data_IF_528620078626
#
_entry.id   IF_528620078626
#
_cell.length_a   1.000
_cell.length_b   1.000
_cell.length_c   1.000
_cell.angle_alpha   90.00
_cell.angle_beta   90.00
_cell.angle_gamma   90.00
#
_symmetry.space_group_name_H-M   'P 1'
#
loop_
_entity.id
_entity.type
_entity.pdbx_description
1 polymer ?
#
# COMPACT_ATOMS: atom_id res chain seq x y z
N UNK A 1 6.21 -64.76 -48.53
CA UNK A 1 6.79 -64.88 -47.09
C UNK A 1 6.47 -63.11 -46.98
N UNK A 2 5.63 -63.32 -45.81
CA UNK A 2 5.09 -61.98 -44.72
C UNK A 2 6.01 -61.60 -44.23
N UNK A 3 6.61 -60.18 -44.10
CA UNK A 3 7.73 -59.85 -42.98
C UNK A 3 6.77 -59.00 -41.92
N UNK A 4 6.39 -58.93 -40.72
CA UNK A 4 5.58 -58.57 -39.62
C UNK A 4 6.53 -57.26 -39.44
N UNK A 5 6.08 -56.04 -39.11
CA UNK A 5 6.62 -54.49 -38.11
C UNK A 5 7.00 -55.58 -36.88
N UNK A 6 8.30 -55.30 -36.07
CA UNK A 6 8.20 -55.39 -34.40
C UNK A 6 7.97 -53.91 -33.84
N UNK A 7 6.82 -53.88 -33.14
CA UNK A 7 6.10 -53.02 -32.50
C UNK A 7 7.18 -52.99 -31.43
N UNK A 8 8.15 -51.97 -31.36
CA UNK A 8 9.50 -51.50 -29.93
C UNK A 8 7.91 -50.86 -29.68
N UNK A 9 7.86 -51.44 -28.21
CA UNK A 9 7.10 -50.49 -26.99
C UNK A 9 7.92 -49.69 -26.12
N UNK A 10 7.47 -48.31 -26.60
CA UNK A 10 7.83 -47.38 -26.47
C UNK A 10 7.54 -47.08 -24.84
N UNK A 11 8.91 -47.57 -24.04
CA UNK A 11 8.54 -47.41 -22.26
C UNK A 11 7.92 -45.51 -22.24
N UNK A 12 6.59 -45.46 -21.60
CA UNK A 12 6.15 -44.05 -21.45
C UNK A 12 7.32 -44.13 -19.93
N UNK A 13 8.17 -43.25 -20.21
CA UNK A 13 8.85 -41.98 -18.92
C UNK A 13 7.72 -41.43 -18.55
N UNK A 14 7.01 -42.29 -17.11
CA UNK A 14 6.44 -41.57 -16.16
C UNK A 14 7.66 -40.31 -15.82
N UNK A 15 7.10 -38.88 -16.51
CA UNK A 15 7.94 -37.97 -15.57
C UNK A 15 7.13 -38.23 -14.33
N UNK A 16 8.27 -38.65 -13.53
CA UNK A 16 7.43 -38.48 -11.88
C UNK A 16 7.87 -36.60 -11.69
N UNK A 17 6.26 -36.30 -11.79
CA UNK A 17 6.20 -34.55 -11.75
C UNK A 17 7.01 -34.39 -10.24
N UNK A 18 7.70 -33.69 -10.97
CA UNK A 18 8.74 -32.54 -9.58
C UNK A 18 7.38 -31.47 -8.58
N UNK A 19 7.01 -32.03 -7.47
CA UNK A 19 5.86 -31.39 -6.70
C UNK A 19 6.98 -29.64 -7.36
N UNK A 20 5.42 -28.86 -7.59
CA UNK A 20 5.31 -27.56 -8.17
C UNK A 20 5.96 -26.46 -6.96
N UNK A 21 6.64 -25.87 -7.13
CA UNK A 21 7.16 -24.75 -6.33
C UNK A 21 6.24 -23.85 -5.71
N UNK A 22 6.62 -23.73 -4.13
CA UNK A 22 5.52 -23.02 -3.79
C UNK A 22 5.74 -21.84 -4.19
N UNK A 23 4.64 -20.95 -4.07
CA UNK A 23 4.29 -19.76 -4.74
C UNK A 23 2.91 -19.43 -5.16
N UNK A 24 2.25 -18.63 -5.99
CA UNK A 24 0.78 -17.89 -6.08
C UNK A 24 -0.29 -17.52 -4.90
N UNK A 25 -0.92 -17.28 -4.89
CA UNK A 25 -2.28 -16.76 -4.53
C UNK A 25 -2.11 -17.23 -2.96
N UNK A 26 -2.15 -18.51 -2.76
CA UNK A 26 -2.05 -19.22 -1.32
C UNK A 26 -0.43 -18.72 -0.81
N UNK A 27 0.14 -18.44 -1.23
CA UNK A 27 1.74 -17.93 -0.82
C UNK A 27 1.52 -16.31 -0.75
N UNK A 28 0.87 -15.89 -1.38
CA UNK A 28 0.58 -14.48 -1.36
C UNK A 28 -0.40 -14.22 -0.11
N UNK A 29 -1.39 -14.69 0.23
CA UNK A 29 -1.91 -14.54 1.29
C UNK A 29 -1.55 -14.88 2.72
N UNK A 30 -0.74 -16.06 2.75
CA UNK A 30 0.07 -15.96 4.28
C UNK A 30 0.72 -15.24 4.14
N UNK A 31 1.97 -14.49 3.20
CA UNK A 31 2.77 -13.65 3.71
C UNK A 31 2.62 -12.52 3.99
N UNK A 32 1.55 -11.94 3.61
CA UNK A 32 0.39 -11.00 3.63
C UNK A 32 -0.22 -10.85 4.98
N UNK A 33 -0.20 -11.72 5.36
CA UNK A 33 -0.53 -11.92 6.95
C UNK A 33 -0.03 -11.61 7.45
N UNK A 34 1.65 -12.35 7.71
CA UNK A 34 2.43 -12.28 8.58
C UNK A 34 2.95 -10.57 8.31
N UNK A 35 2.94 -10.14 6.98
CA UNK A 35 3.05 -8.56 6.81
C UNK A 35 2.35 -7.45 7.85
N UNK A 36 0.98 -7.85 7.50
CA UNK A 36 0.14 -7.32 8.52
C UNK A 36 0.09 -7.71 9.43
N UNK A 37 0.28 -8.27 10.33
CA UNK A 37 1.06 -8.67 11.62
C UNK A 37 1.81 -7.94 12.00
N UNK A 38 3.10 -7.81 11.02
CA UNK A 38 4.28 -6.76 11.09
C UNK A 38 4.25 -5.31 11.51
N UNK A 39 2.96 -5.37 10.23
CA UNK A 39 2.47 -3.73 10.15
C UNK A 39 1.93 -3.58 12.03
N UNK A 40 1.15 -4.13 12.20
CA UNK A 40 0.00 -3.76 13.52
C UNK A 40 1.31 -3.68 14.96
N UNK A 41 2.34 -4.57 14.53
CA UNK A 41 3.37 -4.52 15.67
C UNK A 41 4.28 -3.39 15.75
N UNK A 42 4.31 -2.70 14.11
CA UNK A 42 4.68 -1.09 14.41
C UNK A 42 3.78 0.02 14.54
N UNK A 43 2.55 -0.12 14.42
CA UNK A 43 1.25 0.41 15.56
C UNK A 43 1.05 0.26 16.79
N UNK A 44 1.34 -0.50 17.34
CA UNK A 44 1.26 -1.03 18.65
C UNK A 44 2.58 -0.10 19.24
N UNK A 45 4.04 -0.73 18.66
CA UNK A 45 4.67 0.30 18.96
C UNK A 45 4.69 2.07 19.26
N UNK A 46 4.46 2.20 18.26
CA UNK A 46 4.04 3.98 17.54
C UNK A 46 3.09 4.05 18.63
N UNK A 47 1.95 3.39 19.09
CA UNK A 47 1.23 3.98 20.32
C UNK A 47 1.80 4.15 21.40
N UNK A 48 2.22 2.86 21.79
CA UNK A 48 3.15 2.72 23.06
C UNK A 48 3.78 4.19 23.53
N UNK A 49 5.21 4.98 22.38
CA UNK A 49 5.87 5.62 22.41
C UNK A 49 5.17 7.04 22.76
N UNK A 50 3.77 6.96 22.03
CA UNK A 50 2.83 8.01 21.84
C UNK A 50 1.92 8.43 23.47
N UNK A 51 2.10 7.34 24.51
CA UNK A 51 1.25 6.97 25.44
C UNK A 51 1.90 6.90 26.68
N UNK A 52 3.08 5.97 26.68
CA UNK A 52 3.89 5.57 27.71
C UNK A 52 5.14 6.52 28.48
N UNK A 53 4.80 7.23 29.54
CA UNK A 53 5.99 8.27 29.60
C UNK A 53 7.32 7.61 29.69
N UNK A 54 8.26 7.77 29.14
CA UNK A 54 9.47 7.38 29.57
C UNK A 54 10.35 6.33 28.77
N UNK A 55 9.27 5.93 28.02
CA UNK A 55 9.65 4.47 27.24
C UNK A 55 11.03 4.75 26.15
N UNK A 56 12.02 4.29 26.90
CA UNK A 56 13.49 4.64 26.49
C UNK A 56 14.68 3.21 26.28
N UNK A 57 13.96 2.70 25.56
CA UNK A 57 14.96 1.01 25.75
C UNK A 57 14.58 0.43 23.80
N UNK A 58 15.30 -0.49 23.58
CA UNK A 58 15.26 -0.91 22.48
C UNK A 58 14.61 -2.25 22.53
N UNK A 59 14.51 -2.82 24.11
CA UNK A 59 13.42 -4.05 24.50
C UNK A 59 12.41 -3.49 25.25
N UNK A 60 10.58 -4.27 24.59
CA UNK A 60 9.65 -3.52 25.27
C UNK A 60 8.76 -5.04 24.83
N UNK A 61 7.73 -5.00 25.40
CA UNK A 61 7.05 -5.97 25.13
C UNK A 61 6.35 -5.50 23.47
N UNK A 62 6.13 -4.24 23.09
CA UNK A 62 5.46 -3.56 22.07
C UNK A 62 6.43 -3.92 20.93
N UNK A 63 7.74 -3.77 20.99
CA UNK A 63 9.16 -4.17 20.75
C UNK A 63 9.03 -5.65 19.99
N UNK A 64 8.77 -6.95 21.30
CA UNK A 64 8.36 -8.12 20.95
C UNK A 64 7.03 -8.40 19.62
N UNK A 65 6.31 -7.62 19.84
CA UNK A 65 4.97 -8.32 18.84
C UNK A 65 5.79 -7.64 17.40
N UNK A 66 6.70 -6.73 17.25
CA UNK A 66 6.66 -5.88 15.82
C UNK A 66 8.20 -6.55 15.34
N UNK A 67 8.76 -7.71 16.16
CA UNK A 67 9.97 -8.37 16.41
C UNK A 67 9.60 -9.69 15.30
N UNK A 68 8.40 -10.11 16.76
CA UNK A 68 7.54 -11.48 15.84
C UNK A 68 6.83 -11.30 14.90
N UNK A 69 6.57 -10.00 13.82
CA UNK A 69 6.02 -9.93 13.50
C UNK A 69 7.08 -10.11 12.13
N UNK A 70 8.32 -9.36 12.01
CA UNK A 70 9.61 -9.58 11.13
C UNK A 70 9.83 -11.08 11.08
N UNK A 71 9.87 -11.80 12.16
CA UNK A 71 10.64 -13.05 12.32
C UNK A 71 9.19 -14.08 11.28
N UNK A 72 7.74 -13.77 11.28
CA UNK A 72 7.01 -14.39 11.20
C UNK A 72 6.90 -13.86 9.43
N UNK A 73 6.87 -12.89 8.75
CA UNK A 73 7.53 -12.60 7.31
C UNK A 73 8.88 -12.75 7.09
N UNK A 74 10.09 -13.24 7.63
CA UNK A 74 11.17 -13.72 7.36
C UNK A 74 10.57 -15.13 7.12
N UNK A 75 10.31 -15.86 8.23
CA UNK A 75 9.87 -17.35 7.91
C UNK A 75 9.11 -17.71 6.81
N UNK A 76 8.38 -16.80 6.81
CA UNK A 76 6.75 -16.98 5.41
C UNK A 76 7.79 -16.49 3.79
N UNK A 77 8.87 -15.77 3.91
CA UNK A 77 9.55 -16.18 2.78
C UNK A 77 10.87 -16.89 2.60
N UNK A 78 11.96 -16.96 3.37
CA UNK A 78 12.61 -17.96 3.31
C UNK A 78 12.58 -19.06 3.98
N UNK A 79 11.68 -19.70 4.51
CA UNK A 79 11.26 -21.31 4.76
C UNK A 79 11.06 -21.68 3.04
N UNK A 80 10.00 -21.31 2.27
CA UNK A 80 9.40 -21.43 0.75
C UNK A 80 10.47 -21.90 0.41
N UNK A 81 11.84 -20.52 0.16
CA UNK A 81 13.03 -20.32 -0.57
C UNK A 81 13.83 -21.61 -0.39
N UNK A 82 14.37 -22.34 0.60
CA UNK A 82 14.42 -22.94 1.52
C UNK A 82 14.02 -24.53 0.83
N UNK A 83 12.76 -24.66 0.86
CA UNK A 83 12.71 -26.29 0.29
C UNK A 83 12.18 -26.27 -1.11
N UNK A 84 12.18 -25.23 -1.42
CA UNK A 84 11.98 -24.95 -3.06
C UNK A 84 13.65 -25.49 -3.94
N UNK A 85 14.54 -24.63 -2.90
CA UNK A 85 15.76 -25.17 -3.35
C UNK A 85 16.01 -26.88 -3.03
N UNK A 86 15.96 -27.19 -1.75
CA UNK A 86 15.88 -28.63 -1.53
C UNK A 86 15.15 -29.46 -2.97
N UNK A 87 14.34 -28.90 -3.08
CA UNK A 87 13.37 -29.51 -4.56
C UNK A 87 13.92 -29.83 -5.50
N UNK A 88 15.16 -28.54 -6.05
CA UNK A 88 15.98 -29.28 -6.94
C UNK A 88 16.44 -27.31 -7.58
N UNK A 89 15.37 -26.56 -7.50
CA UNK A 89 15.50 -25.04 -8.09
C UNK A 89 16.39 -24.62 -7.44
N UNK A 90 17.17 -23.57 -8.72
CA UNK A 90 18.39 -23.23 -8.18
C UNK A 90 17.72 -22.20 -7.09
N UNK A 91 19.03 -20.76 -6.71
CA UNK A 91 19.10 -20.06 -5.41
C UNK A 91 17.49 -18.74 -6.24
N UNK A 92 17.57 -18.87 -7.40
CA UNK A 92 16.98 -17.92 -8.25
C UNK A 92 15.81 -18.24 -8.58
N UNK A 93 15.39 -19.08 -8.82
CA UNK A 93 13.99 -20.44 -8.99
C UNK A 93 13.63 -20.61 -7.98
N UNK A 94 13.49 -20.70 -6.52
CA UNK A 94 13.86 -20.68 -5.37
C UNK A 94 12.61 -19.75 -5.25
N UNK A 95 13.00 -18.48 -5.35
CA UNK A 95 12.20 -17.07 -4.89
C UNK A 95 10.73 -17.16 -5.63
N UNK A 96 9.62 -17.08 -5.00
CA UNK A 96 8.50 -16.81 -5.77
C UNK A 96 8.23 -15.39 -6.42
N UNK A 97 7.72 -16.03 -7.43
CA UNK A 97 7.66 -14.76 -8.62
C UNK A 97 7.36 -13.30 -7.93
N UNK A 98 8.01 -12.25 -8.22
CA UNK A 98 7.16 -11.03 -7.61
C UNK A 98 7.88 -10.21 -6.07
N UNK A 99 8.33 -11.78 -5.59
CA UNK A 99 9.31 -11.46 -4.11
C UNK A 99 10.31 -11.02 -4.01
N UNK A 100 11.31 -10.75 -5.16
CA UNK A 100 12.71 -10.67 -4.76
C UNK A 100 13.28 -9.90 -4.15
N UNK A 101 12.42 -8.47 -4.82
CA UNK A 101 13.04 -7.46 -4.02
C UNK A 101 12.64 -7.59 -2.40
N UNK A 102 11.50 -8.53 -1.70
CA UNK A 102 11.18 -8.65 -0.70
C UNK A 102 12.07 -9.43 0.19
N UNK A 103 12.53 -10.72 -0.57
CA UNK A 103 13.97 -10.78 -0.21
C UNK A 103 15.10 -10.14 0.33
N UNK A 104 15.23 -9.06 -0.70
CA UNK A 104 16.26 -8.09 -0.04
C UNK A 104 16.16 -7.35 1.01
N UNK A 105 14.97 -6.62 1.07
CA UNK A 105 13.98 -5.94 1.76
C UNK A 105 14.02 -6.81 3.25
N UNK A 106 13.77 -7.84 3.49
CA UNK A 106 13.96 -8.80 4.95
C UNK A 106 15.29 -9.08 5.40
N UNK A 107 16.09 -9.24 4.40
CA UNK A 107 17.48 -9.75 4.49
C UNK A 107 18.43 -8.83 4.92
N UNK A 108 18.35 -7.86 4.20
CA UNK A 108 18.79 -6.49 4.88
C UNK A 108 18.27 -5.66 6.07
N UNK A 109 16.93 -6.01 6.51
CA UNK A 109 15.97 -6.01 7.63
C UNK A 109 17.19 -6.33 8.96
N UNK A 110 17.43 -7.57 8.88
CA UNK A 110 18.49 -7.65 10.15
C UNK A 110 19.67 -6.62 10.55
N UNK A 111 20.13 -6.59 9.12
CA UNK A 111 21.18 -5.81 9.27
C UNK A 111 21.77 -4.79 9.96
N UNK A 112 20.24 -3.83 9.38
CA UNK A 112 19.85 -2.32 9.59
C UNK A 112 19.22 -2.55 11.13
N UNK A 113 18.48 -3.60 11.66
CA UNK A 113 18.25 -3.94 12.88
C UNK A 113 19.18 -3.42 14.25
N UNK A 114 20.79 -4.21 13.63
CA UNK A 114 21.81 -4.49 14.32
C UNK A 114 22.64 -2.78 14.28
N UNK A 115 22.61 -2.30 12.75
CA UNK A 115 23.04 -1.16 12.61
C UNK A 115 22.24 -0.41 13.24
N UNK A 116 21.01 0.29 13.71
CA UNK A 116 19.62 0.67 14.68
C UNK A 116 20.65 0.62 15.89
N UNK A 117 20.40 -0.37 16.33
CA UNK A 117 20.87 -0.77 17.88
C UNK A 117 22.10 0.34 17.87
N UNK A 118 23.18 -0.31 17.11
CA UNK A 118 24.48 0.91 17.01
C UNK A 118 24.53 1.77 16.85
N UNK A 119 24.16 2.04 16.54
CA UNK A 119 23.14 3.51 16.27
C UNK A 119 23.06 4.26 17.85
N UNK A 120 21.68 3.78 18.29
CA UNK A 120 21.41 4.20 19.50
C UNK A 120 22.93 4.42 20.67
N UNK A 121 23.36 3.67 21.10
CA UNK A 121 24.51 2.98 21.75
C UNK A 121 25.31 4.35 21.32
N UNK A 122 25.71 4.91 20.17
CA UNK A 122 26.78 5.95 19.74
C UNK A 122 26.37 7.33 20.08
N UNK A 123 25.09 7.49 19.42
CA UNK A 123 23.93 8.81 20.02
C UNK A 123 22.70 9.03 20.16
N UNK A 124 22.57 8.19 20.48
CA UNK A 124 21.51 8.19 21.97
C UNK A 124 19.89 7.81 20.54
N UNK A 125 18.92 7.78 21.36
CA UNK A 125 17.21 7.97 20.63
C UNK A 125 17.22 8.97 20.05
N UNK A 126 17.22 8.87 19.07
CA UNK A 126 16.24 10.43 18.50
C UNK A 126 15.07 10.75 19.13
N UNK A 127 14.43 11.55 19.17
CA UNK A 127 13.62 12.50 19.71
C UNK A 127 12.88 13.47 18.77
N UNK A 128 11.42 13.11 18.56
CA UNK A 128 10.28 14.28 17.40
C UNK A 128 10.74 13.59 16.35
N UNK A 129 10.73 14.83 15.50
CA UNK A 129 11.01 14.18 13.99
C UNK A 129 12.48 13.84 13.80
N UNK A 130 13.50 14.23 14.42
CA UNK A 130 14.72 13.63 14.13
C UNK A 130 14.66 12.35 13.78
N UNK A 131 14.18 11.28 14.74
CA UNK A 131 13.46 9.89 14.56
C UNK A 131 13.21 9.21 13.32
N UNK A 132 12.35 10.42 12.42
CA UNK A 132 12.19 9.98 11.21
C UNK A 132 13.46 10.01 10.04
N UNK A 133 13.95 10.88 10.09
CA UNK A 133 15.29 10.63 9.28
C UNK A 133 16.50 10.08 10.02
N UNK A 134 16.49 9.73 11.11
CA UNK A 134 17.90 8.94 11.54
C UNK A 134 17.83 7.90 10.19
N UNK A 135 19.44 8.42 9.84
CA UNK A 135 19.98 6.74 8.58
C UNK A 135 19.29 5.34 8.47
N UNK A 136 19.54 5.16 9.63
CA UNK A 136 18.86 3.64 10.20
C UNK A 136 17.71 3.23 9.82
N UNK A 137 16.67 4.23 10.23
CA UNK A 137 15.35 4.32 10.19
C UNK A 137 14.93 4.81 8.80
N UNK A 138 15.79 5.58 8.16
CA UNK A 138 15.85 5.44 6.62
C UNK A 138 16.02 3.98 5.75
N UNK A 139 17.37 3.56 6.01
CA UNK A 139 17.16 2.52 5.64
C UNK A 139 16.45 1.14 5.68
N UNK A 140 15.94 1.40 7.29
CA UNK A 140 14.49 0.15 7.52
C UNK A 140 13.35 0.61 7.21
N UNK A 141 13.14 2.14 6.84
CA UNK A 141 12.06 2.29 5.94
C UNK A 141 11.91 1.99 4.40
N UNK A 142 12.86 1.82 4.08
CA UNK A 142 13.40 1.28 2.56
C UNK A 142 13.49 0.08 2.26
N UNK A 143 13.66 -0.73 3.26
CA UNK A 143 13.62 -2.25 3.56
C UNK A 143 12.50 -2.50 4.36
N UNK A 144 11.22 -2.32 4.60
CA UNK A 144 10.08 -2.11 4.52
C UNK A 144 9.52 -2.40 3.66
N UNK A 145 9.33 -0.95 2.91
CA UNK A 145 9.10 -0.54 1.54
C UNK A 145 9.21 -1.61 0.29
N UNK A 146 10.42 -2.43 0.51
CA UNK A 146 10.58 -3.35 -0.75
C UNK A 146 9.84 -4.56 -0.27
N UNK A 147 9.49 -4.89 1.49
CA UNK A 147 9.02 -6.12 1.74
C UNK A 147 7.53 -6.06 1.74
N UNK A 148 6.74 -4.87 1.94
CA UNK A 148 5.44 -4.23 1.87
C UNK A 148 5.02 -3.81 0.32
N UNK A 149 5.46 -3.62 -0.63
CA UNK A 149 5.43 -3.83 -2.15
C UNK A 149 5.45 -5.03 -2.54
N UNK A 150 5.80 -6.60 -2.17
CA UNK A 150 5.89 -7.84 -2.57
C UNK A 150 4.52 -8.43 -3.06
N UNK A 151 3.55 -8.23 -2.00
CA UNK A 151 2.78 -8.89 -2.83
C UNK A 151 1.68 -8.58 -3.73
N UNK A 152 1.48 -7.12 -4.32
CA UNK A 152 1.14 -5.86 -5.17
C UNK A 152 1.96 -6.36 -6.60
N UNK A 153 3.26 -6.52 -5.63
CA UNK A 153 4.09 -6.60 -7.37
C UNK A 153 4.19 -8.38 -8.15
N UNK A 154 3.48 -9.35 -6.70
CA UNK A 154 3.83 -10.86 -7.08
C UNK A 154 2.30 -10.72 -8.12
N UNK A 155 1.09 -10.23 -7.85
CA UNK A 155 0.11 -9.98 -8.16
C UNK A 155 -0.05 -9.12 -9.56
N UNK A 156 0.64 -7.97 -9.65
CA UNK A 156 1.04 -7.49 -11.21
C UNK A 156 1.90 -7.99 -11.96
N UNK A 157 2.69 -9.27 -12.05
CA UNK A 157 3.29 -10.02 -12.40
C UNK A 157 2.30 -11.21 -13.06
N UNK A 158 1.16 -11.66 -12.94
CA UNK A 158 0.56 -12.92 -13.59
C UNK A 158 -0.19 -12.19 -14.68
N UNK A 159 -0.60 -13.24 -15.38
CA UNK A 159 -0.91 -12.85 -16.76
C UNK A 159 -2.36 -12.44 -16.57
N UNK A 160 -3.29 -13.24 -15.82
CA UNK A 160 -4.87 -13.17 -15.38
C UNK A 160 -4.84 -12.01 -14.39
N UNK A 161 -6.26 -11.13 -14.80
CA UNK A 161 -6.29 -9.92 -13.30
C UNK A 161 -6.83 -11.18 -12.68
N UNK A 162 -6.98 -10.88 -11.00
CA UNK A 162 -7.15 -11.14 -9.98
C UNK A 162 -8.76 -11.23 -10.03
N UNK A 163 -9.36 -12.21 -9.65
CA UNK A 163 -10.44 -13.22 -9.96
C UNK A 163 -11.00 -13.79 -9.01
N UNK A 164 -12.71 -13.34 -8.90
CA UNK A 164 -13.52 -13.90 -8.18
C UNK A 164 -13.32 -12.86 -6.24
N UNK A 165 -13.75 -13.36 -5.34
CA UNK A 165 -13.89 -13.25 -3.92
C UNK A 165 -12.32 -13.07 -3.52
N UNK A 166 -11.71 -14.19 -3.42
CA UNK A 166 -10.36 -14.24 -2.77
C UNK A 166 -9.30 -13.69 -3.22
N UNK A 167 -9.19 -13.87 -4.82
CA UNK A 167 -7.87 -12.86 -5.42
C UNK A 167 -8.22 -11.30 -5.04
N UNK A 168 -9.29 -10.65 -5.18
CA UNK A 168 -9.81 -9.48 -4.88
C UNK A 168 -9.63 -9.18 -3.46
N UNK A 169 -9.74 -9.96 -2.86
CA UNK A 169 -9.37 -9.28 -1.25
C UNK A 169 -7.83 -9.12 -1.43
N UNK A 170 -7.38 -10.40 -1.85
CA UNK A 170 -6.24 -9.86 -1.46
C UNK A 170 -5.19 -9.17 -2.36
N UNK A 171 -5.68 -8.92 -3.47
CA UNK A 171 -5.23 -7.37 -4.17
C UNK A 171 -5.45 -6.38 -3.16
N UNK A 172 -6.77 -6.05 -2.94
CA UNK A 172 -7.10 -5.20 -1.95
C UNK A 172 -6.45 -5.23 -0.71
N UNK A 173 -6.43 -6.06 -0.23
CA UNK A 173 -5.25 -6.32 1.11
C UNK A 173 -3.94 -5.40 0.85
N UNK A 174 -3.37 -6.00 -0.35
CA UNK A 174 -1.99 -5.66 -0.91
C UNK A 174 -1.74 -3.85 -0.96
N UNK A 175 -2.98 -3.71 -1.59
CA UNK A 175 -2.77 -1.99 -1.76
C UNK A 175 -2.85 -1.68 -0.50
N UNK A 176 -3.98 -1.82 0.64
CA UNK A 176 -4.20 -1.58 1.31
C UNK A 176 -2.89 -1.48 2.16
N UNK A 177 -1.96 -3.00 2.78
CA UNK A 177 -0.81 -2.99 3.59
C UNK A 177 0.28 -1.89 3.16
N UNK A 178 0.69 -1.80 1.80
CA UNK A 178 1.60 -0.88 1.08
C UNK A 178 1.00 0.40 1.62
N UNK A 179 -0.35 0.99 1.18
CA UNK A 179 -0.87 2.50 1.94
C UNK A 179 -0.75 2.51 2.80
N UNK A 180 -1.00 1.82 3.86
CA UNK A 180 -1.22 2.10 5.07
C UNK A 180 0.73 1.96 5.77
N UNK A 181 1.69 1.21 5.18
CA UNK A 181 2.44 1.83 5.49
C UNK A 181 3.84 3.51 4.96
N UNK A 182 3.00 3.41 3.70
CA UNK A 182 3.18 4.71 3.29
C UNK A 182 2.86 6.33 4.09
N UNK A 183 1.77 5.67 3.87
CA UNK A 183 1.09 6.77 4.86
C UNK A 183 1.62 6.93 6.20
N UNK A 184 1.98 5.83 6.82
CA UNK A 184 2.78 5.75 7.90
C UNK A 184 3.76 6.62 8.74
N UNK A 185 5.08 6.42 7.07
CA UNK A 185 5.47 6.78 7.20
C UNK A 185 6.03 8.75 7.20
N UNK A 186 4.45 9.14 6.11
CA UNK A 186 4.23 10.15 6.03
C UNK A 186 3.36 10.94 7.11
N UNK A 187 3.10 9.95 8.43
CA UNK A 187 1.96 10.78 9.24
C UNK A 187 1.99 12.04 9.86
N UNK A 188 3.10 12.70 10.27
CA UNK A 188 2.91 13.89 10.78
C UNK A 188 2.64 14.80 9.87
N UNK A 189 2.43 14.80 8.33
CA UNK A 189 1.50 15.77 7.48
C UNK A 189 0.22 14.64 6.84
N UNK A 190 -0.61 14.11 8.17
CA UNK A 190 -1.65 13.57 7.90
C UNK A 190 -2.97 13.85 8.67
N UNK A 191 -3.84 13.99 8.17
CA UNK A 191 -5.65 14.12 8.51
C UNK A 191 -5.75 13.20 9.83
N UNK A 192 -5.33 11.99 9.50
CA UNK A 192 -5.53 10.66 10.94
C UNK A 192 -4.82 11.34 12.03
N UNK A 193 -3.79 12.00 12.17
CA UNK A 193 -3.26 12.22 13.03
C UNK A 193 -3.27 13.96 13.77
N UNK A 194 -3.52 14.78 12.45
CA UNK A 194 -4.15 16.20 13.20
C UNK A 194 -5.05 16.91 12.49
N UNK A 195 -5.78 17.22 13.58
CA UNK A 195 -7.06 18.30 13.18
C UNK A 195 -6.61 19.54 12.99
N UNK A 196 -6.00 20.35 12.06
CA UNK A 196 -5.60 20.92 11.17
C UNK A 196 -6.95 22.22 11.42
N UNK A 197 -8.23 22.09 10.88
CA UNK A 197 -9.03 23.07 10.52
C UNK A 197 -9.57 23.41 12.33
N UNK A 198 -9.58 22.55 13.05
CA UNK A 198 -9.75 23.01 14.82
C UNK A 198 -8.54 23.69 15.75
N UNK A 199 -7.58 23.39 15.13
CA UNK A 199 -6.06 23.76 15.64
C UNK A 199 -5.44 24.66 15.15
N UNK A 200 -5.94 25.65 14.38
CA UNK A 200 -4.56 26.05 13.17
C UNK A 200 -5.59 27.44 13.19
N UNK A 201 -5.61 28.68 13.64
CA UNK A 201 -6.48 29.76 13.07
C UNK A 201 -6.38 30.27 12.29
N UNK A 202 -7.19 30.84 11.73
CA UNK A 202 -6.88 32.19 10.56
C UNK A 202 -5.44 33.47 11.19
N UNK A 203 -5.16 33.43 10.04
CA UNK A 203 -4.00 34.09 10.28
C UNK A 203 -2.52 33.68 10.61
N UNK A 204 -2.41 32.04 11.51
CA UNK A 204 -1.34 31.23 10.97
C UNK A 204 -1.14 30.66 9.83
N UNK A 205 -0.82 31.60 8.70
CA UNK A 205 -0.46 30.93 7.25
C UNK A 205 0.32 29.54 6.93
N UNK A 206 1.60 29.64 7.74
CA UNK A 206 2.56 28.78 7.32
C UNK A 206 1.73 27.05 7.97
N UNK A 207 1.02 27.25 8.83
CA UNK A 207 -0.15 25.93 9.31
C UNK A 207 -1.03 25.65 9.07
N UNK A 208 -1.44 26.65 8.25
CA UNK A 208 -2.65 26.80 6.95
C UNK A 208 -1.99 25.98 5.85
N UNK A 209 -1.32 26.39 5.51
CA UNK A 209 -0.37 26.09 4.30
C UNK A 209 -0.11 24.48 4.63
N UNK A 210 0.96 24.02 5.47
CA UNK A 210 1.10 22.96 5.83
C UNK A 210 0.24 22.17 5.80
N UNK A 211 -1.27 22.28 6.37
CA UNK A 211 -2.31 21.55 6.64
C UNK A 211 -2.82 21.12 5.04
N UNK A 212 -2.87 22.40 3.60
CA UNK A 212 -3.89 21.79 2.58
C UNK A 212 -2.82 21.28 2.40
N UNK A 213 -1.08 21.74 2.39
CA UNK A 213 -0.27 20.18 1.56
C UNK A 213 -0.30 19.11 1.98
N UNK A 214 -0.60 19.04 3.54
CA UNK A 214 -0.93 17.34 3.84
C UNK A 214 -1.94 16.82 3.17
N UNK A 215 -3.37 17.76 2.74
CA UNK A 215 -4.25 16.55 2.33
C UNK A 215 -3.94 16.79 1.12
N UNK A 216 -3.54 17.26 0.11
CA UNK A 216 -2.57 17.13 -1.05
C UNK A 216 -2.10 16.18 -1.40
N UNK A 217 -0.54 16.05 -0.54
CA UNK A 217 -0.15 14.89 -0.12
C UNK A 217 -0.81 13.90 0.04
N UNK A 218 -1.84 13.61 0.55
CA UNK A 218 -2.24 12.15 1.40
C UNK A 218 -3.34 11.73 0.32
N UNK A 219 -4.25 12.33 -0.21
CA UNK A 219 -4.94 12.36 -1.10
C UNK A 219 -4.23 11.48 -2.38
N UNK A 220 -3.13 12.63 -3.09
CA UNK A 220 -2.11 12.30 -3.82
C UNK A 220 -1.60 10.70 -3.83
N UNK A 221 -1.55 10.11 -2.44
CA UNK A 221 -1.68 8.38 -2.20
C UNK A 221 -2.21 7.89 -2.80
N UNK A 222 -3.56 8.10 -1.91
CA UNK A 222 -4.57 7.02 -2.02
C UNK A 222 -5.05 7.46 -3.35
N UNK A 223 -4.89 8.30 -3.63
CA UNK A 223 -5.73 8.40 -5.24
C UNK A 223 -4.61 7.94 -6.65
N UNK A 224 -3.69 8.23 -6.70
CA UNK A 224 -2.45 7.92 -7.06
C UNK A 224 -2.37 6.55 -7.43
N UNK A 225 -2.19 5.40 -6.09
CA UNK A 225 -2.12 4.26 -6.25
C UNK A 225 -3.59 3.53 -6.43
N UNK A 226 -4.68 4.19 -6.20
CA UNK A 226 -5.71 3.12 -6.74
C UNK A 226 -5.93 4.04 -8.16
N UNK A 227 -6.03 4.80 -9.29
CA UNK A 227 -5.54 5.11 -10.52
C UNK A 227 -4.80 4.01 -11.04
N UNK A 228 -3.37 4.00 -10.44
CA UNK A 228 -2.61 3.04 -10.75
C UNK A 228 -2.84 1.34 -11.08
N UNK A 229 -3.32 0.96 -9.69
CA UNK A 229 -4.10 -0.32 -9.81
C UNK A 229 -5.55 -0.47 -10.89
N UNK A 230 -6.16 0.47 -10.62
CA UNK A 230 -7.74 0.59 -11.77
C UNK A 230 -7.20 1.02 -13.39
N UNK A 231 -6.05 1.33 -13.38
CA UNK A 231 -5.31 0.65 -15.11
C UNK A 231 -5.10 -0.59 -15.13
N UNK A 232 -4.64 -0.90 -14.54
CA UNK A 232 -4.92 -2.77 -14.86
C UNK A 232 -5.66 -3.83 -14.78
N UNK A 233 -6.25 -3.54 -13.32
CA UNK A 233 -7.39 -4.40 -13.08
C UNK A 233 -8.44 -3.47 -12.48
N UNK A 234 -9.88 -4.17 -12.92
CA UNK A 234 -11.13 -3.53 -12.14
C UNK A 234 -10.74 -4.16 -10.63
N UNK A 235 -11.25 -2.85 -9.82
CA UNK A 235 -11.25 -2.78 -8.96
C UNK A 235 -12.07 -3.38 -7.93
N UNK A 236 -12.11 -4.49 -6.83
CA UNK A 236 -12.98 -5.59 -6.20
C UNK A 236 -14.06 -4.69 -5.28
N UNK A 237 -15.26 -5.31 -5.37
CA UNK A 237 -16.24 -4.06 -4.67
C UNK A 237 -16.13 -4.44 -3.43
N UNK A 238 -15.88 -2.73 -2.54
CA UNK A 238 -15.46 -2.68 -1.42
C UNK A 238 -14.22 -2.14 -0.99
N UNK A 239 -13.55 -2.21 -2.34
CA UNK A 239 -11.61 -1.86 -2.58
C UNK A 239 -11.50 -0.12 -1.67
N UNK A 240 -12.14 0.85 -1.79
CA UNK A 240 -12.09 2.03 -1.61
C UNK A 240 -12.15 2.15 -0.04
N UNK A 241 -13.69 1.55 0.53
CA UNK A 241 -13.92 1.06 2.05
C UNK A 241 -13.15 0.86 2.55
N UNK A 242 -12.71 -0.48 2.23
CA UNK A 242 -11.30 -1.70 2.94
C UNK A 242 -10.02 -0.49 2.98
N UNK A 243 -9.41 0.13 2.13
CA UNK A 243 -8.14 1.01 2.06
C UNK A 243 -8.40 1.72 3.15
N UNK A 244 -9.09 2.80 3.24
CA UNK A 244 -9.47 3.98 3.91
C UNK A 244 -9.88 3.60 5.22
N UNK A 245 -10.41 2.12 5.59
CA UNK A 245 -10.56 2.46 7.05
C UNK A 245 -9.24 1.71 7.59
N UNK A 246 -8.37 0.76 6.86
CA UNK A 246 -7.46 -0.33 7.10
C UNK A 246 -6.50 1.30 7.66
N UNK A 247 -6.42 2.32 6.40
CA UNK A 247 -5.45 3.43 7.20
C UNK A 247 -6.08 4.13 8.11
N UNK A 248 -7.27 4.41 8.65
CA UNK A 248 -7.67 4.78 9.26
C UNK A 248 -7.33 4.21 10.81
N UNK A 249 -7.96 3.14 11.18
CA UNK A 249 -7.77 1.83 11.82
C UNK A 249 -6.71 2.27 12.92
N UNK A 250 -5.39 2.12 12.57
CA UNK A 250 -3.94 2.20 13.43
C UNK A 250 -3.53 3.63 13.71
N UNK A 251 -3.92 4.20 12.53
CA UNK A 251 -3.15 6.00 12.95
C UNK A 251 -4.13 6.51 13.64
N UNK A 252 -5.34 6.45 13.43
CA UNK A 252 -6.36 6.94 14.52
C UNK A 252 -5.97 6.63 15.72
N UNK A 253 -6.03 5.26 16.31
CA UNK A 253 -5.64 4.61 17.85
C UNK A 253 -4.26 5.31 18.18
N UNK A 254 -3.14 5.47 17.23
CA UNK A 254 -2.02 6.31 17.59
C UNK A 254 -1.96 7.33 18.16
N UNK A 255 -3.33 8.03 17.81
CA UNK A 255 -3.40 9.67 18.50
C UNK A 255 -4.57 9.73 18.95
N UNK A 256 -5.26 8.72 19.30
CA UNK A 256 -6.88 9.09 19.92
C UNK A 256 -7.59 9.92 19.07
N UNK A 257 -7.47 10.15 17.54
CA UNK A 257 -8.55 11.07 16.95
C UNK A 257 -9.62 9.62 16.25
N UNK A 258 -10.07 9.13 17.01
CA UNK A 258 -10.96 7.72 16.72
C UNK A 258 -12.15 8.13 15.85
N UNK A 259 -12.20 9.32 15.77
CA UNK A 259 -13.44 9.98 15.18
C UNK A 259 -13.35 9.65 13.34
N UNK A 260 -12.14 9.38 13.31
CA UNK A 260 -11.78 9.28 11.55
C UNK A 260 -11.70 8.07 11.27
N UNK A 261 -12.03 6.89 11.85
CA UNK A 261 -12.52 5.75 11.28
C UNK A 261 -14.01 5.69 10.93
N UNK A 262 -14.92 6.30 11.58
CA UNK A 262 -16.46 6.64 10.85
C UNK A 262 -16.03 7.48 9.16
N UNK A 263 -15.48 8.28 9.72
CA UNK A 263 -15.03 9.47 8.44
C UNK A 263 -14.86 8.74 7.16
N UNK A 264 -13.43 8.10 7.63
CA UNK A 264 -12.97 6.79 6.69
C UNK A 264 -14.03 6.01 5.93
N UNK A 265 -14.68 5.15 6.92
CA UNK A 265 -15.56 3.88 6.02
C UNK A 265 -16.67 4.80 5.49
N UNK A 266 -17.20 5.63 5.49
CA UNK A 266 -18.23 6.51 4.68
C UNK A 266 -17.66 7.15 3.70
N UNK A 267 -16.57 7.59 3.65
CA UNK A 267 -15.63 8.36 2.36
C UNK A 267 -15.60 7.24 1.53
N UNK A 268 -14.92 5.78 2.12
CA UNK A 268 -14.80 4.82 1.08
C UNK A 268 -16.02 4.08 0.63
N UNK A 269 -17.15 3.90 1.76
CA UNK A 269 -18.29 3.63 1.06
C UNK A 269 -18.76 5.11 -0.47
N UNK A 270 -18.64 5.96 -0.19
CA UNK A 270 -18.92 6.82 -1.11
C UNK A 270 -18.34 6.64 -2.41
N UNK A 271 -17.03 6.60 -2.15
CA UNK A 271 -15.92 6.09 -3.38
C UNK A 271 -16.23 4.79 -3.82
N UNK A 272 -16.60 3.78 -3.07
CA UNK A 272 -17.05 2.55 -4.05
C UNK A 272 -18.47 2.59 -4.55
N UNK A 273 -19.23 3.74 -4.15
CA UNK A 273 -20.77 3.92 -4.88
C UNK A 273 -20.19 4.87 -6.29
N UNK A 274 -19.97 5.35 -6.19
CA UNK A 274 -19.43 6.66 -7.12
C UNK A 274 -18.29 5.66 -8.08
N UNK A 275 -17.58 4.34 -8.42
CA UNK A 275 -17.00 4.05 -8.67
C UNK A 275 -18.44 2.68 -9.42
N UNK A 276 -19.10 2.24 -8.65
CA UNK A 276 -19.99 1.22 -9.41
C UNK A 276 -20.81 2.23 -10.39
N UNK A 277 -21.11 3.21 -9.88
CA UNK A 277 -22.11 4.03 -10.92
C UNK A 277 -21.31 4.63 -12.38
N UNK A 278 -20.13 5.43 -12.21
CA UNK A 278 -19.26 5.75 -13.23
C UNK A 278 -18.49 4.87 -14.09
N UNK A 279 -18.25 3.67 -13.32
CA UNK A 279 -18.11 2.46 -13.51
C UNK A 279 -16.47 2.78 -14.57
N UNK A 280 -15.84 3.30 -14.27
CA UNK A 280 -14.30 4.38 -14.81
C UNK A 280 -13.39 3.15 -15.57
N UNK A 281 -12.73 3.44 -16.58
CA UNK A 281 -12.00 2.15 -17.18
C UNK A 281 -10.99 3.06 -18.04
N UNK A 282 -10.09 2.50 -18.37
CA UNK A 282 -8.91 3.47 -19.53
C UNK A 282 -9.64 3.43 -20.86
N UNK A 283 -10.79 2.61 -21.18
CA UNK A 283 -11.22 2.97 -22.39
C UNK A 283 -12.64 3.91 -22.02
N UNK A 284 -13.08 4.62 -21.11
CA UNK A 284 -13.81 5.73 -20.44
C UNK A 284 -13.38 6.86 -19.90
N UNK A 285 -12.30 7.65 -20.85
CA UNK A 285 -11.31 8.34 -19.97
C UNK A 285 -12.35 9.83 -19.10
N UNK A 286 -13.69 10.11 -19.51
CA UNK A 286 -14.17 11.13 -18.83
C UNK A 286 -14.60 10.39 -17.48
N UNK A 287 -15.29 9.19 -16.96
CA UNK A 287 -15.40 8.35 -16.14
C UNK A 287 -13.99 8.23 -15.70
N UNK A 288 -13.24 7.97 -15.97
CA UNK A 288 -11.93 8.09 -15.22
C UNK A 288 -11.60 8.41 -14.74
N UNK A 289 -11.47 10.38 -15.26
CA UNK A 289 -10.98 11.42 -14.42
C UNK A 289 -11.97 11.98 -13.66
N UNK A 290 -13.42 11.64 -14.12
CA UNK A 290 -14.34 11.82 -13.02
C UNK A 290 -13.99 11.19 -11.62
N UNK A 291 -14.08 10.00 -11.85
CA UNK A 291 -13.87 8.74 -10.70
C UNK A 291 -12.51 9.19 -9.65
N UNK A 292 -11.30 10.18 -10.54
CA UNK A 292 -10.20 10.57 -9.94
C UNK A 292 -10.35 11.55 -8.89
N UNK A 293 -11.37 12.55 -9.45
CA UNK A 293 -11.71 13.69 -8.50
C UNK A 293 -12.89 13.38 -7.33
N UNK A 294 -13.64 12.20 -7.46
CA UNK A 294 -14.47 11.93 -6.68
C UNK A 294 -13.47 10.94 -5.45
N UNK A 295 -12.50 10.43 -5.87
CA UNK A 295 -11.80 9.23 -5.16
C UNK A 295 -10.56 10.11 -4.00
N UNK A 296 -9.83 12.03 -4.39
CA UNK A 296 -9.52 12.50 -3.78
C UNK A 296 -10.15 13.68 -2.93
N UNK A 297 -11.60 13.74 -3.47
CA UNK A 297 -12.03 14.72 -2.70
C UNK A 297 -12.92 14.23 -2.00
N UNK A 298 -13.75 12.97 -1.60
CA UNK A 298 -14.62 12.48 -0.50
C UNK A 298 -14.03 12.29 0.82
N UNK A 299 -13.56 11.90 1.04
CA UNK A 299 -12.36 12.03 2.30
C UNK A 299 -12.78 12.85 2.97
N UNK A 300 -11.82 14.04 2.79
CA UNK A 300 -11.80 15.70 2.73
C UNK A 300 -13.03 16.13 2.77
N UNK A 301 -14.65 16.04 2.11
CA UNK A 301 -15.44 16.57 2.06
C UNK A 301 -16.31 16.05 2.75
N UNK A 302 -15.87 14.39 3.35
CA UNK A 302 -16.75 13.70 4.43
C UNK A 302 -16.04 14.55 6.39
N UNK A 303 -15.01 14.53 6.40
CA UNK A 303 -14.41 15.12 7.13
C UNK A 303 -14.19 16.21 7.43
N UNK A 304 -14.72 17.31 6.51
CA UNK A 304 -15.30 18.64 6.92
C UNK A 304 -16.25 18.74 7.22
N UNK A 305 -17.08 17.93 6.86
CA UNK A 305 -18.57 18.24 6.93
C UNK A 305 -18.76 17.85 8.29
N UNK A 306 -18.28 16.61 8.59
CA UNK A 306 -17.95 15.93 10.29
C UNK A 306 -17.35 16.66 11.15
N UNK A 307 -16.50 17.57 11.25
CA UNK A 307 -15.96 18.36 11.75
C UNK A 307 -16.44 19.82 11.91
N UNK A 308 -17.07 20.61 11.14
CA UNK A 308 -18.16 21.50 10.75
C UNK A 308 -19.47 21.10 12.00
N UNK A 309 -19.41 19.74 11.88
CA UNK A 309 -21.16 19.48 12.58
C UNK A 309 -20.90 19.18 14.46
N UNK A 310 -19.72 18.35 14.62
CA UNK A 310 -19.22 17.93 15.82
C UNK A 310 -17.92 18.53 16.29
N UNK A 311 -17.37 19.76 16.00
CA UNK A 311 -16.45 20.20 16.84
C UNK A 311 -16.34 22.10 16.16
N UNK A 312 -15.59 22.61 16.98
CA UNK A 312 -15.30 24.21 16.50
C UNK A 312 -14.11 24.35 15.15
N UNK A 313 -15.14 24.74 14.07
CA UNK A 313 -13.59 24.82 13.05
C UNK A 313 -13.39 26.07 13.33
N UNK A 314 -12.03 26.85 13.15
CA UNK A 314 -11.43 27.78 12.94
C UNK A 314 -10.88 28.20 11.87
N UNK A 315 -11.04 27.65 10.75
CA UNK A 315 -11.20 27.89 9.00
C UNK A 315 -12.12 28.82 8.71
N UNK A 316 -11.60 29.49 7.90
CA UNK A 316 -13.09 30.54 6.76
C UNK A 316 -13.49 29.51 6.01
N UNK A 317 -14.83 29.55 5.06
CA UNK A 317 -15.73 28.79 4.05
C UNK A 317 -14.50 28.50 3.21
N UNK A 318 -13.61 29.93 2.71
CA UNK A 318 -12.69 29.40 1.72
C UNK A 318 -11.54 28.77 2.06
N UNK A 319 -11.08 28.59 3.14
CA UNK A 319 -10.10 27.34 3.70
C UNK A 319 -11.05 26.02 3.15
N UNK A 320 -11.92 26.07 4.18
CA UNK A 320 -13.08 24.59 4.49
C UNK A 320 -12.94 24.19 3.03
N UNK A 321 -13.84 24.65 1.94
CA UNK A 321 -14.81 24.45 1.03
C UNK A 321 -12.95 24.06 0.05
N UNK A 322 -12.43 25.72 -0.20
CA UNK A 322 -11.68 25.53 -1.12
C UNK A 322 -10.75 24.07 -0.91
N UNK A 323 -10.20 24.00 -0.08
CA UNK A 323 -9.22 23.00 0.62
C UNK A 323 -9.23 21.46 -0.09
N UNK A 324 -11.20 21.00 -0.23
CA UNK A 324 -12.04 20.03 -0.44
C UNK A 324 -11.52 19.78 -2.32
N UNK A 325 -12.03 21.30 -2.62
CA UNK A 325 -11.93 21.77 -4.45
C UNK A 325 -10.57 21.48 -4.70
N UNK A 326 -9.03 21.89 -4.13
CA UNK A 326 -8.06 21.31 -4.58
C UNK A 326 -7.55 20.25 -4.87
N UNK A 327 -7.63 19.50 -3.28
CA UNK A 327 -7.47 17.58 -3.41
C UNK A 327 -8.66 17.41 -4.88
N UNK A 328 -9.66 17.84 -5.46
CA UNK A 328 -10.29 17.21 -6.12
C UNK A 328 -9.43 17.70 -7.77
N UNK A 329 -9.36 19.05 -7.04
CA UNK A 329 -8.36 18.85 -8.84
C UNK A 329 -7.32 18.57 -9.51
N UNK A 330 -6.09 18.42 -8.00
CA UNK A 330 -5.40 16.90 -8.02
C UNK A 330 -5.31 15.64 -8.50
N UNK A 331 -6.47 15.33 -7.59
CA UNK A 331 -6.94 14.05 -8.16
C UNK A 331 -7.47 14.18 -9.84
N UNK A 332 -8.34 14.81 -10.46
CA UNK A 332 -8.18 15.12 -11.67
C UNK A 332 -6.97 15.16 -12.53
N UNK A 333 -6.00 16.25 -11.67
CA UNK A 333 -4.93 16.45 -12.69
C UNK A 333 -3.90 14.65 -12.80
N UNK A 334 -3.38 14.46 -11.50
CA UNK A 334 -3.69 13.43 -11.36
C UNK A 334 -3.72 11.69 -12.73
N UNK A 335 -4.87 11.90 -12.53
CA UNK A 335 -5.61 11.33 -13.65
C UNK A 335 -5.06 11.69 -15.40
N UNK A 336 -4.60 12.77 -15.56
CA UNK A 336 -3.67 12.47 -17.11
C UNK A 336 -2.36 11.81 -16.77
N UNK A 337 -1.58 12.07 -15.79
CA UNK A 337 -0.39 11.46 -15.54
C UNK A 337 -0.35 9.48 -15.97
N UNK A 338 -1.48 8.96 -15.17
CA UNK A 338 -2.19 8.03 -15.39
C UNK A 338 -2.79 7.69 -16.60
N UNK A 339 -3.50 8.20 -17.34
CA UNK A 339 -3.88 7.89 -18.69
C UNK A 339 -3.95 9.41 -19.37
N UNK A 340 -2.20 9.12 -20.18
CA UNK A 340 -1.96 10.24 -20.52
C UNK A 340 -3.08 10.33 -22.19
N UNK A 341 -3.68 10.95 -23.11
CA UNK A 341 -4.27 11.49 -24.28
C UNK A 341 -3.57 10.52 -25.70
N UNK A 342 -4.79 9.94 -25.99
CA UNK A 342 -4.49 8.76 -26.92
C UNK A 342 -3.49 9.71 -27.94
N UNK A 343 -2.61 9.64 -28.06
CA UNK A 343 -1.97 9.93 -29.58
C UNK A 343 -2.81 9.66 -30.55
N UNK A 344 -3.43 10.51 -31.94
CA UNK A 344 -4.01 10.63 -33.00
C UNK A 344 -3.33 9.40 -33.60
N UNK A 345 -3.79 8.12 -33.56
CA UNK A 345 -3.29 6.78 -34.83
C UNK A 345 -2.68 7.76 -35.99
N UNK A 346 -1.84 7.96 -36.42
CA UNK A 346 -0.97 7.98 -37.29
C UNK A 346 -1.53 6.98 -38.34
N UNK A 347 -2.45 7.30 -39.02
CA UNK A 347 -2.69 6.42 -40.56
C UNK A 347 -1.51 6.32 -40.98
N UNK A 348 -0.33 5.30 -40.84
CA UNK A 348 0.43 5.09 -41.66
C UNK A 348 -0.65 4.28 -42.86
N UNK A 349 -0.71 5.39 -44.24
CA UNK A 349 -1.31 4.92 -45.02
C UNK A 349 0.29 4.49 -45.96
N UNK A 350 0.22 3.23 -45.90
CA UNK A 350 1.73 2.34 -46.88
C UNK A 350 0.91 2.76 -48.21
N UNK A 351 1.52 3.99 -49.02
CA UNK A 351 1.71 4.47 -49.83
C UNK A 351 2.84 3.13 -50.25
N UNK A 352 2.06 2.10 -50.83
CA UNK A 352 2.75 0.95 -51.70
C UNK A 352 2.59 1.27 -52.55
N UNK A 353 2.87 2.02 -53.94
CA UNK A 353 3.09 1.12 -55.04
C UNK A 353 1.22 0.41 -55.54
N UNK A 354 0.72 1.24 -56.52
CA UNK A 354 0.46 1.54 -58.02
C UNK A 354 0.18 2.71 -59.02
#
# INVERSE_FOLDING_TARGET
>A
MATQPTTVRGRLFTQTGSKPLIGGSSFDAYFLFAILWFESGTFLDAWAHNNIPRLETFFTPWHAVLYSGLIAAATMIFAPIFINHRRGATWREAIPRGYELTVLGIGLMFIVGVGDMIWHVLFGVEQNIDALFSPTHLAGMVCIGLAFAGPLRAIYQRSKAPSGFGEGLLLTLAVASLLVFIVNVSQNASLYVNFWPTTTPVGENEGQLLAVLSFVFQAMLFTGLTLYVLRRFPLPIGYATIVLTLIAIPLSTMRGHYLMIPISLIAGILVDVAYFYLKPSPQRATQFRLYAVVAAATLYAVYMLTLVFTMTVVWTVHMTIGSVVVVGILGWLLSYLVLPGQQPEESIKTHIDQ
#
